data_IF_423781657553
#
_entry.id   IF_423781657553
#
_cell.length_a   1.000
_cell.length_b   1.000
_cell.length_c   1.000
_cell.angle_alpha   90.00
_cell.angle_beta   90.00
_cell.angle_gamma   90.00
#
_symmetry.space_group_name_H-M   'P 1'
#
loop_
_entity.id
_entity.type
_entity.pdbx_description
1 polymer ?
#
# COMPACT_ATOMS: atom_id res chain seq x y z
N UNK A 1 28.33 27.62 19.99
CA UNK A 1 27.39 27.29 18.65
C UNK A 1 27.09 28.84 18.18
N UNK A 2 26.80 29.79 19.30
CA UNK A 2 26.47 31.23 18.46
C UNK A 2 28.08 32.03 17.57
N UNK A 3 28.97 31.60 18.30
CA UNK A 3 30.04 32.21 17.30
C UNK A 3 30.62 31.78 15.30
N UNK A 4 30.25 30.69 15.95
CA UNK A 4 29.83 29.67 14.30
C UNK A 4 28.98 30.27 13.81
N UNK A 5 28.11 31.01 14.17
CA UNK A 5 26.70 30.98 13.33
C UNK A 5 27.09 32.62 12.70
N UNK A 6 27.90 33.48 13.99
CA UNK A 6 27.80 34.96 13.50
C UNK A 6 29.02 34.61 12.33
N UNK A 7 30.04 33.58 12.17
CA UNK A 7 31.02 33.97 10.99
C UNK A 7 30.69 33.62 9.86
N UNK A 8 29.38 32.50 9.98
CA UNK A 8 28.47 31.66 8.91
C UNK A 8 28.06 33.35 8.22
N UNK A 9 27.17 34.18 9.19
CA UNK A 9 26.34 35.55 8.58
C UNK A 9 27.26 35.88 7.90
N UNK A 10 28.75 36.13 8.51
CA UNK A 10 29.35 37.19 7.72
C UNK A 10 30.44 36.87 6.97
N UNK A 11 30.43 35.46 6.61
CA UNK A 11 30.75 35.31 5.18
C UNK A 11 30.46 34.58 4.13
N UNK A 12 29.23 34.41 4.55
CA UNK A 12 28.40 34.06 3.31
C UNK A 12 27.18 35.22 3.04
N UNK A 13 27.29 35.81 1.55
CA UNK A 13 26.54 36.54 1.03
C UNK A 13 25.10 35.78 0.95
N UNK A 14 24.11 36.72 1.77
CA UNK A 14 22.81 36.77 1.44
C UNK A 14 22.26 36.33 0.13
N UNK A 15 22.25 36.81 -1.14
CA UNK A 15 22.54 36.74 -2.55
C UNK A 15 22.94 35.06 -2.79
N UNK A 16 23.62 34.74 -2.27
CA UNK A 16 24.57 33.20 -2.51
C UNK A 16 23.38 32.06 -1.66
N UNK A 17 23.32 32.46 -0.16
CA UNK A 17 22.20 31.51 0.16
C UNK A 17 20.82 31.70 -0.40
N UNK A 18 20.67 32.64 -0.64
CA UNK A 18 19.26 32.54 -1.96
C UNK A 18 19.18 31.80 -3.36
N UNK A 19 20.22 31.74 -3.71
CA UNK A 19 20.76 30.91 -4.74
C UNK A 19 20.78 29.73 -4.54
N UNK A 20 21.40 29.45 -3.73
CA UNK A 20 21.43 27.58 -2.70
C UNK A 20 20.03 27.18 -2.65
N UNK A 21 19.16 28.31 -2.06
CA UNK A 21 18.22 27.65 -1.99
C UNK A 21 17.12 27.37 -2.82
N UNK A 22 17.33 28.47 -3.84
CA UNK A 22 16.06 28.31 -5.51
C UNK A 22 16.92 27.28 -6.29
N UNK A 23 18.30 26.58 -5.81
CA UNK A 23 18.81 25.80 -6.71
C UNK A 23 17.93 24.44 -6.11
N UNK A 24 18.27 24.04 -4.51
CA UNK A 24 17.67 23.28 -4.66
C UNK A 24 16.36 22.61 -4.73
N UNK A 25 15.60 23.72 -4.84
CA UNK A 25 14.23 24.01 -4.75
C UNK A 25 13.78 23.58 -6.35
N UNK A 26 14.89 24.01 -7.31
CA UNK A 26 14.64 23.39 -7.93
C UNK A 26 14.95 22.09 -8.61
N UNK A 27 16.18 21.41 -8.26
CA UNK A 27 16.59 19.88 -8.32
C UNK A 27 15.63 19.37 -7.39
N UNK A 28 14.60 19.61 -6.41
CA UNK A 28 13.80 19.22 -5.72
C UNK A 28 12.75 18.89 -6.47
N UNK A 29 12.12 19.70 -6.85
CA UNK A 29 10.69 19.89 -8.09
C UNK A 29 11.31 18.92 -9.43
N UNK A 30 12.74 19.00 -9.57
CA UNK A 30 13.49 18.03 -11.26
C UNK A 30 12.86 16.68 -10.59
N UNK A 31 13.12 16.38 -9.59
CA UNK A 31 13.26 14.97 -9.06
C UNK A 31 12.32 14.36 -8.66
N UNK A 32 10.88 15.11 -8.20
CA UNK A 32 9.88 14.61 -8.22
C UNK A 32 9.28 14.22 -9.48
N UNK A 33 9.45 14.91 -10.44
CA UNK A 33 9.11 14.28 -12.03
C UNK A 33 9.33 13.44 -12.91
N UNK A 34 10.58 12.50 -11.60
CA UNK A 34 10.63 10.87 -12.01
C UNK A 34 9.71 10.12 -11.37
N UNK A 35 9.51 8.72 -12.37
CA UNK A 35 9.11 7.91 -11.78
C UNK A 35 9.58 7.01 -10.32
N UNK A 36 8.84 6.39 -9.35
CA UNK A 36 9.43 5.85 -8.49
C UNK A 36 8.61 4.51 -8.23
N UNK A 37 9.34 3.49 -7.45
CA UNK A 37 8.67 2.09 -7.44
C UNK A 37 8.87 2.28 -5.36
N UNK A 38 7.91 2.25 -5.09
CA UNK A 38 7.61 2.20 -3.37
C UNK A 38 6.73 1.21 -3.02
N UNK A 39 7.31 0.72 -1.96
CA UNK A 39 6.27 0.14 -0.91
C UNK A 39 5.30 0.93 0.05
N UNK A 40 4.05 0.65 -0.17
CA UNK A 40 2.79 1.74 0.40
C UNK A 40 1.99 0.46 1.24
N UNK A 41 1.89 1.03 2.54
CA UNK A 41 0.59 0.14 3.14
C UNK A 41 -0.65 1.18 2.78
N UNK A 42 -1.41 -0.11 2.59
CA UNK A 42 -3.28 0.34 2.92
C UNK A 42 -4.10 -0.42 4.04
N UNK A 43 -4.85 -0.08 4.53
CA UNK A 43 -5.66 -0.50 5.48
C UNK A 43 -7.10 -0.66 4.20
N UNK A 44 -7.34 -2.02 4.54
CA UNK A 44 -8.18 -2.82 4.06
C UNK A 44 -9.55 -2.50 4.92
N UNK A 45 -10.68 -2.20 4.84
CA UNK A 45 -12.31 -2.77 5.33
C UNK A 45 -12.78 -3.08 4.67
N UNK A 46 -13.34 -4.41 5.68
CA UNK A 46 -13.92 -5.22 4.65
C UNK A 46 -14.82 -5.70 5.99
N UNK A 47 -16.19 -5.21 5.74
CA UNK A 47 -17.06 -5.27 7.40
C UNK A 47 -16.58 -4.49 8.50
N UNK A 48 -16.70 -5.49 9.30
CA UNK A 48 -16.13 -4.80 10.40
C UNK A 48 -14.69 -5.04 10.45
N UNK A 49 -14.19 -5.72 9.83
CA UNK A 49 -12.51 -6.30 9.97
C UNK A 49 -11.68 -5.23 9.20
N UNK A 50 -10.69 -4.81 9.76
CA UNK A 50 -9.43 -4.04 9.31
C UNK A 50 -8.26 -4.62 9.22
N UNK A 51 -7.36 -4.48 7.80
CA UNK A 51 -6.24 -5.23 8.35
C UNK A 51 -5.75 -4.27 6.70
N UNK A 52 -4.04 -4.70 7.39
CA UNK A 52 -2.91 -3.43 6.44
C UNK A 52 -2.69 -4.49 5.10
N UNK A 53 -2.65 -3.89 4.05
CA UNK A 53 -2.32 -4.83 2.95
C UNK A 53 -1.25 -4.24 2.46
N UNK A 54 0.11 -4.71 2.26
CA UNK A 54 1.13 -4.28 1.54
C UNK A 54 1.29 -4.59 0.05
N UNK A 55 1.54 -2.96 -0.57
CA UNK A 55 1.71 -2.87 -2.09
C UNK A 55 2.75 -2.29 -2.46
N UNK A 56 3.50 -2.55 -3.80
CA UNK A 56 4.25 -1.87 -4.25
C UNK A 56 3.98 -1.00 -5.46
N UNK A 57 3.96 0.02 -5.57
CA UNK A 57 3.67 0.98 -6.19
C UNK A 57 4.36 1.68 -7.12
N UNK A 58 3.79 2.08 -8.24
CA UNK A 58 5.07 2.90 -9.15
C UNK A 58 3.80 4.15 -9.64
N UNK A 59 4.61 5.17 -9.81
CA UNK A 59 3.70 6.20 -10.12
C UNK A 59 5.23 7.70 -10.13
N UNK A 60 4.55 8.59 -10.72
CA UNK A 60 5.67 10.21 -10.55
C UNK A 60 5.66 10.27 -8.95
N UNK A 61 6.69 10.90 -8.82
CA UNK A 61 7.04 11.17 -7.20
C UNK A 61 5.85 12.35 -6.46
N UNK A 62 5.40 13.03 -7.43
CA UNK A 62 4.74 13.97 -6.89
C UNK A 62 3.45 13.35 -6.75
N UNK A 63 3.22 12.40 -7.59
CA UNK A 63 1.60 11.73 -6.91
C UNK A 63 2.05 10.55 -6.11
N UNK A 64 3.26 9.88 -5.76
CA UNK A 64 3.34 9.15 -4.65
C UNK A 64 3.17 9.79 -3.51
N UNK A 65 4.10 11.22 -3.13
CA UNK A 65 4.36 12.22 -2.54
C UNK A 65 2.55 12.41 -1.96
N UNK A 66 1.72 12.89 -3.00
CA UNK A 66 0.30 13.02 -2.72
C UNK A 66 -0.22 11.60 -1.56
N UNK A 67 -0.44 11.13 -2.48
CA UNK A 67 -1.25 9.72 -1.53
C UNK A 67 -0.28 9.49 -0.22
N UNK A 68 1.09 9.41 0.01
CA UNK A 68 1.62 9.11 1.30
C UNK A 68 1.14 10.53 2.65
N UNK A 69 0.87 11.94 1.99
CA UNK A 69 0.21 12.60 2.89
C UNK A 69 -0.95 13.29 2.71
N UNK A 70 -1.75 13.36 1.82
CA UNK A 70 -2.79 13.60 1.79
C UNK A 70 -4.50 12.88 1.30
N UNK A 71 -3.40 11.77 0.93
CA UNK A 71 -5.19 10.83 0.66
C UNK A 71 -5.64 9.73 1.79
N UNK A 72 -6.42 9.50 1.74
CA UNK A 72 -6.76 8.68 2.27
C UNK A 72 -6.93 6.78 1.91
N UNK A 73 -5.60 6.18 3.15
CA UNK A 73 -5.15 4.84 2.76
C UNK A 73 -6.16 4.14 3.18
N UNK A 74 -8.07 4.21 3.35
CA UNK A 74 -8.55 3.34 3.81
C UNK A 74 -9.55 2.71 2.57
N UNK A 75 -9.57 1.63 2.25
CA UNK A 75 -9.45 1.20 1.02
C UNK A 75 -11.21 0.12 1.79
N UNK A 76 -12.36 0.69 1.37
CA UNK A 76 -13.69 -0.16 1.56
C UNK A 76 -14.13 -1.17 0.36
N UNK A 77 -13.93 -2.19 1.08
CA UNK A 77 -14.80 -3.72 0.57
C UNK A 77 -15.91 -4.13 0.44
N UNK A 78 -16.62 -4.04 -0.22
CA UNK A 78 -17.63 -4.55 -0.10
C UNK A 78 -17.79 -6.28 0.22
N UNK A 79 -18.27 -6.90 1.10
CA UNK A 79 -18.65 -8.41 1.22
C UNK A 79 -18.62 -9.33 0.23
N UNK A 80 -19.63 -8.73 -0.50
CA UNK A 80 -20.82 -9.46 -1.67
C UNK A 80 -19.50 -9.75 -3.08
N UNK A 81 -18.79 -9.19 -3.10
CA UNK A 81 -17.52 -8.68 -3.77
C UNK A 81 -16.27 -9.29 -3.67
N UNK A 82 -16.13 -9.82 -2.66
CA UNK A 82 -15.03 -10.54 -2.16
C UNK A 82 -14.78 -11.96 -2.65
N UNK A 83 -13.53 -12.38 -3.53
CA UNK A 83 -12.86 -13.91 -3.96
C UNK A 83 -11.89 -14.02 -2.58
N UNK A 84 -12.21 -15.40 -2.00
CA UNK A 84 -11.57 -15.68 -1.16
C UNK A 84 -11.15 -17.54 -1.52
N UNK A 85 -10.10 -17.54 -0.89
CA UNK A 85 -9.59 -19.25 -0.75
C UNK A 85 -9.40 -19.53 0.81
N UNK A 86 -10.19 -20.54 1.01
CA UNK A 86 -9.51 -21.18 2.41
C UNK A 86 -8.39 -21.86 2.39
N UNK A 87 -7.51 -21.26 3.35
CA UNK A 87 -6.02 -21.83 3.29
C UNK A 87 -5.69 -23.23 4.58
N UNK A 88 -5.58 -24.40 4.02
CA UNK A 88 -5.74 -25.34 4.21
C UNK A 88 -4.00 -25.20 5.14
N UNK A 89 -4.38 -25.57 6.16
CA UNK A 89 -3.15 -25.30 7.17
C UNK A 89 -2.06 -25.90 7.23
N UNK A 90 -2.67 -27.33 6.86
CA UNK A 90 -1.83 -28.53 6.59
C UNK A 90 -1.45 -29.03 5.61
N UNK A 91 -1.57 -28.32 4.93
CA UNK A 91 -0.57 -28.42 3.29
C UNK A 91 0.42 -27.74 2.99
N UNK A 92 0.05 -26.57 4.13
CA UNK A 92 1.02 -25.27 3.89
C UNK A 92 1.58 -24.45 4.84
N UNK A 93 2.18 -25.72 5.79
CA UNK A 93 2.90 -25.56 7.14
C UNK A 93 4.21 -25.03 6.92
N UNK A 94 4.79 -25.37 5.88
CA UNK A 94 6.67 -25.14 5.44
C UNK A 94 6.57 -23.54 5.23
N UNK A 95 5.25 -22.42 5.16
CA UNK A 95 5.30 -21.21 4.82
C UNK A 95 5.10 -20.74 6.18
N UNK A 96 6.32 -19.46 6.47
CA UNK A 96 6.15 -18.64 7.54
C UNK A 96 5.46 -18.29 7.58
N UNK A 97 4.36 -17.81 7.00
CA UNK A 97 3.22 -16.98 7.31
C UNK A 97 2.31 -18.14 7.68
N UNK A 98 1.94 -18.83 7.27
CA UNK A 98 0.81 -20.08 7.68
C UNK A 98 1.24 -20.83 9.04
N UNK A 99 2.62 -20.90 9.03
CA UNK A 99 3.14 -21.53 10.77
C UNK A 99 2.98 -21.05 12.20
N UNK A 100 2.86 -19.64 12.25
CA UNK A 100 2.22 -18.25 12.62
C UNK A 100 0.90 -18.83 13.10
N UNK A 101 0.32 -19.34 12.67
CA UNK A 101 -1.77 -18.97 12.49
C UNK A 101 -1.76 -20.77 13.42
N UNK A 102 -3.43 -19.82 14.55
CA UNK A 102 -3.61 -21.01 15.50
C UNK A 102 -4.44 -21.95 14.44
N UNK A 103 -4.36 -23.54 14.80
CA UNK A 103 -5.30 -24.62 14.11
C UNK A 103 -6.72 -24.02 13.95
N UNK A 104 -7.11 -23.75 15.27
CA UNK A 104 -8.33 -24.17 15.95
C UNK A 104 -9.66 -23.03 15.16
N UNK A 105 -9.03 -21.87 13.78
CA UNK A 105 -9.39 -21.00 13.26
C UNK A 105 -9.37 -21.43 12.15
N UNK A 106 -10.60 -21.22 10.70
CA UNK A 106 -10.85 -21.15 9.79
C UNK A 106 -10.01 -19.61 9.14
N UNK A 107 -9.01 -20.11 8.25
CA UNK A 107 -7.91 -18.60 7.59
C UNK A 107 -8.36 -18.51 6.34
N UNK A 108 -8.59 -17.87 5.67
CA UNK A 108 -8.68 -17.28 4.42
C UNK A 108 -7.96 -16.47 3.57
N UNK A 109 -7.42 -16.77 2.31
CA UNK A 109 -6.73 -15.84 1.77
C UNK A 109 -7.30 -15.01 1.05
N UNK A 110 -7.32 -13.34 0.43
CA UNK A 110 -8.12 -13.02 -0.33
C UNK A 110 -7.41 -13.11 -1.96
N UNK A 111 -7.96 -12.95 -2.65
CA UNK A 111 -7.56 -13.17 -4.03
C UNK A 111 -7.07 -11.71 -4.48
N UNK A 112 -5.37 -11.54 -4.58
CA UNK A 112 -4.44 -10.71 -5.13
C UNK A 112 -5.25 -9.51 -6.05
N UNK A 113 -5.83 -10.41 -7.38
CA UNK A 113 -6.38 -9.65 -8.93
C UNK A 113 -7.38 -8.94 -7.90
N UNK A 114 -8.38 -9.45 -7.34
CA UNK A 114 -9.55 -8.70 -6.19
C UNK A 114 -8.95 -7.27 -5.86
N UNK A 115 -8.39 -7.72 -4.71
CA UNK A 115 -7.75 -6.52 -4.23
C UNK A 115 -6.45 -5.13 -4.60
N UNK A 116 -5.99 -5.46 -5.88
CA UNK A 116 -5.18 -5.06 -6.91
C UNK A 116 -6.33 -4.08 -7.44
N UNK A 117 -7.29 -4.84 -8.46
CA UNK A 117 -8.37 -4.28 -9.24
C UNK A 117 -9.02 -3.06 -8.29
N UNK A 118 -9.27 -3.60 -7.18
CA UNK A 118 -9.94 -2.27 -6.18
C UNK A 118 -9.09 -1.23 -5.92
N UNK A 119 -7.98 -1.35 -5.72
CA UNK A 119 -6.94 -0.30 -5.11
C UNK A 119 -6.58 0.49 -6.56
N UNK A 120 -6.42 0.04 -8.21
CA UNK A 120 -6.41 0.37 -8.80
C UNK A 120 -7.47 1.44 -9.21
N UNK A 121 -8.52 1.34 -8.99
CA UNK A 121 -9.96 1.91 -9.14
C UNK A 121 -9.37 3.25 -8.19
N UNK A 122 -9.58 3.13 -7.05
CA UNK A 122 -9.09 3.93 -5.77
C UNK A 122 -8.07 4.92 -6.19
N UNK A 123 -6.96 4.60 -6.78
CA UNK A 123 -5.51 5.16 -6.95
C UNK A 123 -5.32 5.00 -8.70
N UNK A 124 -5.87 5.78 -9.57
CA UNK A 124 -5.86 5.79 -10.81
C UNK A 124 -4.64 5.77 -11.58
N UNK A 125 -4.05 7.37 -10.35
CA UNK A 125 -2.34 8.07 -10.51
C UNK A 125 -1.23 7.09 -10.45
N UNK A 126 -1.47 6.02 -9.93
CA UNK A 126 -0.24 5.32 -9.33
C UNK A 126 -0.50 3.65 -10.10
N UNK A 127 0.67 2.82 -10.33
CA UNK A 127 0.43 1.95 -11.23
C UNK A 127 0.55 0.88 -10.13
N UNK A 128 0.03 -0.52 -9.74
CA UNK A 128 0.10 -1.03 -8.82
C UNK A 128 0.86 -2.36 -9.64
N UNK A 129 1.81 -2.51 -8.75
CA UNK A 129 3.16 -3.53 -9.82
C UNK A 129 2.62 -4.92 -8.77
N UNK A 130 2.77 -5.28 -7.53
CA UNK A 130 2.21 -6.20 -6.43
C UNK A 130 1.70 -5.77 -5.52
N UNK A 131 0.80 -6.79 -4.86
CA UNK A 131 0.05 -6.78 -3.77
C UNK A 131 -0.14 -7.87 -2.80
N UNK A 132 0.88 -7.92 -1.33
CA UNK A 132 0.83 -8.94 -0.54
C UNK A 132 -0.85 -9.29 0.19
N UNK A 133 -1.05 -10.36 -0.24
CA UNK A 133 -2.59 -10.46 0.11
C UNK A 133 -2.82 -11.28 1.79
N UNK A 134 -2.88 -10.79 2.60
CA UNK A 134 -3.55 -10.93 3.98
C UNK A 134 -4.12 -12.32 4.05
N UNK A 135 -3.29 -12.90 5.09
CA UNK A 135 -4.03 -14.11 5.62
C UNK A 135 -4.79 -14.18 6.87
N UNK A 136 -6.34 -13.74 6.89
CA UNK A 136 -7.65 -13.55 7.63
C UNK A 136 -8.02 -14.40 8.63
N UNK A 137 -8.38 -14.08 9.67
CA UNK A 137 -9.25 -14.94 10.74
C UNK A 137 -10.94 -15.02 9.75
N UNK A 138 -11.61 -15.92 9.40
CA UNK A 138 -12.94 -16.53 8.44
C UNK A 138 -14.02 -15.51 9.47
N UNK A 139 -14.57 -14.46 9.33
CA UNK A 139 -15.43 -13.90 10.13
C UNK A 139 -16.98 -13.94 9.22
N UNK A 140 -17.72 -13.61 10.17
CA UNK A 140 -19.18 -13.86 9.65
C UNK A 140 -19.37 -13.03 8.22
N UNK A 141 -18.54 -11.92 8.08
CA UNK A 141 -18.61 -11.32 7.04
C UNK A 141 -18.14 -12.07 5.41
N UNK A 142 -17.63 -12.71 5.94
CA UNK A 142 -17.83 -13.81 4.68
C UNK A 142 -18.48 -14.67 4.27
N UNK A 143 -19.58 -14.87 5.39
CA UNK A 143 -20.84 -16.10 5.02
C UNK A 143 -21.96 -15.48 4.01
N UNK A 144 -21.89 -14.78 3.46
CA UNK A 144 -22.72 -13.92 2.47
C UNK A 144 -22.61 -15.28 1.23
N UNK A 145 -24.08 -15.45 0.87
CA UNK A 145 -23.55 -16.64 -0.15
C UNK A 145 -22.90 -16.07 -1.23
N UNK A 146 -21.66 -16.69 -2.21
CA UNK A 146 -21.02 -16.67 -3.15
C UNK A 146 -22.02 -16.91 -4.51
N UNK A 147 -22.22 -16.54 -5.16
CA UNK A 147 -22.97 -17.17 -6.57
C UNK A 147 -21.46 -17.75 -7.03
N UNK A 148 -21.49 -18.95 -6.30
CA UNK A 148 -20.49 -20.09 -7.11
C UNK A 148 -20.53 -20.30 -8.67
N UNK A 149 -19.76 -19.57 -9.36
CA UNK A 149 -19.45 -20.08 -11.03
C UNK A 149 -19.06 -21.63 -10.86
N UNK A 150 -19.60 -21.91 -11.19
CA UNK A 150 -19.63 -23.79 -11.73
C UNK A 150 -18.62 -23.28 -12.47
N UNK A 151 -17.32 -23.63 -12.91
CA UNK A 151 -16.71 -24.14 -14.45
C UNK A 151 -17.09 -24.77 -14.81
N UNK A 152 -18.19 -25.21 -15.86
CA UNK A 152 -18.35 -26.28 -16.61
C UNK A 152 -17.38 -26.77 -17.14
N UNK A 153 -16.59 -28.02 -16.97
CA UNK A 153 -15.65 -28.79 -17.67
C UNK A 153 -16.42 -29.15 -18.89
N UNK A 154 -15.71 -29.02 -19.46
CA UNK A 154 -15.63 -29.68 -21.15
C UNK A 154 -14.35 -29.94 -21.83
#
# INVERSE_FOLDING_TARGET
>A
MEKTLKWLQHSISPIFLALLVASFMLWYIAKLNYTYTTEQTMTVELGDQKFDVQCVVEGLGTNLFKYQYYMDKHLRLSPDKVKYQLVDLEARKDEPRVASLSPDKTWVELDQQMIREAISVQCSDIKILSVETPIIEKTKAFDVPQKTTKKQKK
#
